data_IF_535442138812
#
_entry.id   IF_535442138812
#
_cell.length_a   1.000
_cell.length_b   1.000
_cell.length_c   1.000
_cell.angle_alpha   90.00
_cell.angle_beta   90.00
_cell.angle_gamma   90.00
#
_symmetry.space_group_name_H-M   'P 1'
#
loop_
_entity.id
_entity.type
_entity.pdbx_description
1 polymer ?
#
# COMPACT_ATOMS: atom_id res chain seq x y z
N UNK A 1 -12.76 -6.75 7.47
CA UNK A 1 -11.55 -5.98 6.84
C UNK A 1 -11.20 -7.00 5.40
N UNK A 2 -11.55 -6.93 4.26
CA UNK A 2 -12.04 -7.43 3.46
C UNK A 2 -11.41 -6.93 1.70
N UNK A 3 -10.26 -5.60 1.94
CA UNK A 3 -10.08 -5.06 0.68
C UNK A 3 -7.94 -5.24 0.28
N UNK A 4 -7.38 -5.74 1.57
CA UNK A 4 -5.78 -6.20 1.55
C UNK A 4 -5.85 -7.27 2.11
N UNK A 5 -4.43 -7.87 1.83
CA UNK A 5 -3.68 -9.14 2.56
C UNK A 5 -2.29 -8.90 2.85
N UNK A 6 -1.16 -9.62 2.64
CA UNK A 6 0.03 -9.19 2.76
C UNK A 6 0.66 -10.52 3.15
N UNK A 7 2.09 -10.09 2.76
CA UNK A 7 3.52 -11.35 3.04
C UNK A 7 3.36 -11.60 4.77
N UNK A 8 3.61 -12.97 4.87
CA UNK A 8 4.15 -13.29 6.46
C UNK A 8 4.53 -12.17 7.20
N UNK A 9 4.42 -11.37 8.21
CA UNK A 9 5.03 -10.95 9.23
C UNK A 9 3.77 -9.03 9.30
N UNK A 10 2.88 -9.18 8.13
CA UNK A 10 2.29 -7.82 7.75
C UNK A 10 1.66 -7.35 8.84
N UNK A 11 0.99 -8.06 9.60
CA UNK A 11 0.08 -7.91 10.42
C UNK A 11 0.76 -7.58 11.90
N UNK A 12 1.78 -8.49 12.20
CA UNK A 12 2.64 -7.57 13.17
C UNK A 12 3.17 -6.37 12.53
N UNK A 13 3.72 -6.09 11.48
CA UNK A 13 4.18 -4.90 11.29
C UNK A 13 3.18 -3.76 11.83
N UNK A 14 1.97 -4.21 11.04
CA UNK A 14 0.60 -2.80 11.12
C UNK A 14 0.65 -2.54 12.56
N UNK A 15 0.58 -4.01 13.40
CA UNK A 15 0.50 -3.74 14.91
C UNK A 15 1.33 -3.19 15.74
N UNK A 16 2.76 -3.33 15.13
CA UNK A 16 3.87 -2.33 15.55
C UNK A 16 3.56 -0.66 15.45
N UNK A 17 2.93 -0.43 13.96
CA UNK A 17 2.74 0.86 13.81
C UNK A 17 1.28 1.10 14.28
N UNK A 18 0.44 0.47 14.85
CA UNK A 18 -0.52 1.03 15.41
C UNK A 18 -0.62 0.97 17.36
N UNK A 19 0.64 0.15 17.80
CA UNK A 19 0.74 0.29 19.15
C UNK A 19 1.41 1.43 19.36
N UNK A 20 2.60 2.03 18.64
CA UNK A 20 3.40 3.87 17.91
C UNK A 20 2.07 5.08 18.32
N UNK A 21 1.21 4.54 17.40
CA UNK A 21 -0.13 5.59 17.07
C UNK A 21 -1.46 6.13 18.47
N UNK A 22 -0.86 4.34 18.80
CA UNK A 22 -2.29 4.67 20.18
C UNK A 22 -1.40 5.22 21.44
N UNK A 23 0.35 4.94 21.96
CA UNK A 23 1.21 6.02 22.06
C UNK A 23 0.85 7.20 22.06
N UNK A 24 1.00 7.47 20.82
CA UNK A 24 0.92 8.78 20.15
C UNK A 24 -0.26 9.91 20.80
N UNK A 25 -1.32 8.99 20.98
CA UNK A 25 -3.01 9.46 21.16
C UNK A 25 -3.44 9.48 22.43
N UNK A 26 -2.74 8.87 23.47
CA UNK A 26 -2.78 8.45 24.44
C UNK A 26 -1.28 9.22 25.39
N UNK A 27 -0.38 10.06 24.94
CA UNK A 27 0.29 10.93 25.14
C UNK A 27 -0.65 12.61 24.63
N UNK A 28 -1.13 12.67 23.94
CA UNK A 28 -1.76 14.05 23.32
C UNK A 28 -3.32 14.23 24.25
N UNK A 29 -4.05 12.76 24.57
CA UNK A 29 -5.25 13.00 25.59
C UNK A 29 -4.67 13.32 27.17
N UNK A 30 -3.69 12.87 27.28
CA UNK A 30 -3.10 13.21 28.77
C UNK A 30 -2.25 14.86 28.82
N UNK A 31 -2.08 15.45 27.37
CA UNK A 31 -1.63 16.65 27.29
C UNK A 31 -2.80 17.79 27.65
N UNK A 32 -3.92 17.38 26.69
CA UNK A 32 -5.15 18.31 26.64
C UNK A 32 -5.48 18.42 28.74
N UNK A 33 -5.38 17.10 29.26
CA UNK A 33 -5.22 17.17 30.94
C UNK A 33 -4.56 18.46 31.46
N UNK A 34 -3.58 18.72 30.69
CA UNK A 34 -2.14 19.04 31.91
C UNK A 34 -1.58 20.61 31.67
N UNK A 35 -1.47 21.00 32.66
CA UNK A 35 -0.95 23.04 32.33
C UNK A 35 0.30 22.66 31.51
N UNK A 36 1.17 22.12 31.45
CA UNK A 36 2.48 22.05 31.43
C UNK A 36 2.48 20.95 30.06
N UNK A 37 2.57 21.85 28.93
CA UNK A 37 2.88 21.36 27.38
C UNK A 37 3.87 21.17 26.87
N UNK A 38 5.01 20.75 27.61
CA UNK A 38 6.41 20.27 27.43
C UNK A 38 6.44 19.12 27.00
N UNK A 39 5.86 18.52 27.61
CA UNK A 39 6.03 17.02 27.37
C UNK A 39 5.49 16.24 25.89
N UNK A 40 5.54 16.83 24.75
CA UNK A 40 4.87 16.72 23.49
C UNK A 40 5.86 15.63 23.11
N UNK A 41 6.92 15.81 22.67
CA UNK A 41 7.69 14.90 22.05
C UNK A 41 8.30 13.93 22.50
N UNK A 42 8.84 14.25 23.60
CA UNK A 42 10.27 13.01 24.68
C UNK A 42 9.38 11.55 24.82
N UNK A 43 7.75 11.60 24.71
CA UNK A 43 7.02 10.10 24.58
C UNK A 43 7.01 9.11 23.76
N UNK A 44 6.62 9.93 22.69
CA UNK A 44 6.67 9.30 21.65
C UNK A 44 7.84 8.85 20.77
N UNK A 45 8.95 9.70 21.08
CA UNK A 45 10.20 9.56 20.42
C UNK A 45 10.82 8.44 21.32
N UNK A 46 10.96 8.47 22.68
CA UNK A 46 11.39 7.33 23.62
C UNK A 46 10.75 6.19 22.66
N UNK A 47 9.02 5.58 22.67
CA UNK A 47 8.85 4.66 22.27
C UNK A 47 9.17 4.64 20.69
N UNK A 48 9.31 5.35 19.95
CA UNK A 48 9.77 4.95 18.72
C UNK A 48 11.50 4.11 18.79
N UNK A 49 12.34 5.14 19.69
CA UNK A 49 12.74 4.77 20.26
C UNK A 49 13.22 3.12 20.29
N UNK A 50 12.86 2.73 21.25
CA UNK A 50 12.52 1.30 22.18
C UNK A 50 11.75 0.43 20.93
N UNK A 51 10.69 0.66 20.02
CA UNK A 51 10.47 -0.13 18.85
C UNK A 51 11.65 -0.25 17.64
N UNK A 52 12.45 0.41 17.47
CA UNK A 52 13.97 0.73 16.67
C UNK A 52 14.79 -0.21 17.17
N UNK A 53 15.19 0.03 18.74
CA UNK A 53 15.76 -1.08 19.20
C UNK A 53 15.56 -2.36 19.65
N UNK A 54 14.00 -2.65 19.73
CA UNK A 54 13.74 -4.43 19.34
C UNK A 54 13.94 -4.51 17.96
N UNK A 55 13.52 -3.85 16.50
CA UNK A 55 13.11 -4.34 15.84
C UNK A 55 14.78 -4.43 15.38
N UNK A 56 15.83 -3.42 15.27
CA UNK A 56 16.90 -3.89 14.38
C UNK A 56 17.97 -4.92 15.51
N UNK A 57 19.03 -5.48 14.55
CA UNK A 57 19.85 -6.02 15.07
C UNK A 57 20.61 -5.84 16.08
N UNK A 58 21.50 -6.56 17.09
CA UNK A 58 21.88 -5.88 18.38
C UNK A 58 23.24 -5.19 17.99
N UNK A 59 23.91 -5.49 17.01
CA UNK A 59 25.21 -5.02 16.48
C UNK A 59 24.49 -3.36 16.46
N UNK A 60 23.67 -2.94 16.51
CA UNK A 60 23.15 -1.38 16.04
C UNK A 60 22.20 -1.35 17.02
N UNK A 61 22.54 0.08 18.05
CA UNK A 61 22.39 1.05 19.22
C UNK A 61 21.66 1.80 18.97
N UNK A 62 20.19 1.92 19.63
CA UNK A 62 19.51 3.57 19.53
C UNK A 62 19.44 4.07 20.47
N UNK A 63 19.33 5.06 20.51
CA UNK A 63 19.53 6.47 21.75
C UNK A 63 18.95 8.05 20.72
N UNK A 64 18.15 8.62 22.10
CA UNK A 64 18.78 9.95 21.97
C UNK A 64 20.26 10.80 22.89
N UNK A 65 20.33 11.52 22.04
CA UNK A 65 21.67 12.31 22.55
C UNK A 65 22.02 13.21 21.91
N UNK A 66 23.30 13.17 22.10
CA UNK A 66 24.70 14.29 21.32
C UNK A 66 25.43 13.14 20.40
N UNK A 67 25.85 13.55 19.02
CA UNK A 67 26.82 13.58 18.22
C UNK A 67 28.10 14.22 18.49
N UNK A 68 29.43 13.59 18.85
CA UNK A 68 30.37 14.38 19.47
C UNK A 68 31.62 14.04 17.88
N UNK A 69 32.29 15.18 17.41
CA UNK A 69 33.42 15.37 16.53
C UNK A 69 34.44 14.91 17.40
N UNK A 70 35.49 13.81 16.37
CA UNK A 70 37.28 13.86 16.90
C UNK A 70 37.68 14.97 17.19
N UNK A 71 37.45 16.54 16.54
CA UNK A 71 38.14 17.55 16.69
C UNK A 71 37.36 18.71 17.34
N UNK A 72 37.26 19.40 18.52
CA UNK A 72 37.03 20.47 19.48
C UNK A 72 37.56 21.93 19.13
N UNK A 73 36.53 22.96 18.81
CA UNK A 73 36.90 24.10 19.51
C UNK A 73 36.16 24.54 20.29
N UNK A 74 36.40 25.07 21.49
CA UNK A 74 36.12 25.57 22.83
C UNK A 74 34.13 25.89 22.76
N UNK A 75 34.01 26.44 21.36
CA UNK A 75 32.84 27.28 21.16
C UNK A 75 31.81 26.47 20.58
N UNK A 76 31.66 25.21 20.57
CA UNK A 76 30.75 24.57 19.44
C UNK A 76 29.69 23.84 20.35
N UNK A 77 28.60 23.91 19.73
CA UNK A 77 27.06 24.28 20.24
C UNK A 77 26.65 22.78 20.35
N UNK A 78 26.63 22.06 21.31
CA UNK A 78 26.30 20.16 21.20
C UNK A 78 24.72 20.86 20.82
N UNK A 79 24.26 19.25 19.93
CA UNK A 79 23.09 19.28 19.59
C UNK A 79 22.28 17.79 19.87
N UNK A 80 21.37 18.58 20.24
CA UNK A 80 20.66 17.16 20.73
C UNK A 80 19.96 16.69 19.75
N UNK A 81 19.82 15.08 19.33
CA UNK A 81 19.24 14.23 18.43
C UNK A 81 18.34 13.68 18.68
N UNK A 82 17.16 13.26 18.37
CA UNK A 82 15.80 12.64 18.76
C UNK A 82 16.07 11.24 18.81
N UNK A 83 16.98 10.54 17.55
CA UNK A 83 17.39 9.17 17.51
C UNK A 83 18.59 9.35 16.75
N UNK A 84 19.39 8.67 17.24
CA UNK A 84 20.62 7.94 17.21
C UNK A 84 21.01 6.69 16.67
N UNK A 85 20.88 6.10 15.53
CA UNK A 85 21.32 4.90 15.34
C UNK A 85 23.01 4.88 15.06
N UNK A 86 23.56 3.92 15.92
CA UNK A 86 25.36 3.68 15.81
C UNK A 86 25.57 2.49 15.80
N UNK A 87 26.93 2.13 16.01
CA UNK A 87 27.61 0.48 15.94
C UNK A 87 27.64 0.54 17.01
N UNK A 88 26.69 -0.46 17.91
CA UNK A 88 27.15 -0.59 19.43
C UNK A 88 28.04 -1.53 19.48
N UNK A 89 28.61 -2.40 18.68
CA UNK A 89 29.92 -3.24 19.00
C UNK A 89 31.07 -2.32 19.27
N UNK A 90 31.23 -1.67 18.67
CA UNK A 90 32.30 -0.85 18.05
C UNK A 90 32.61 0.55 18.79
N UNK A 91 31.45 0.81 18.93
CA UNK A 91 31.63 2.47 19.52
C UNK A 91 31.44 2.60 20.94
N UNK A 92 32.30 3.29 21.97
CA UNK A 92 32.26 3.59 23.39
C UNK A 92 31.11 5.03 23.34
N UNK A 93 30.83 4.99 24.41
CA UNK A 93 29.66 5.59 24.81
C UNK A 93 30.17 6.83 25.54
N UNK A 94 30.76 8.18 25.21
CA UNK A 94 31.30 9.13 26.00
C UNK A 94 31.39 9.59 27.12
N UNK A 95 29.66 10.07 27.44
CA UNK A 95 28.90 9.96 28.47
C UNK A 95 27.72 9.64 28.46
N UNK A 96 26.60 10.10 29.43
CA UNK A 96 25.46 9.82 29.56
C UNK A 96 24.89 10.71 30.75
N UNK A 97 23.77 11.50 30.00
CA UNK A 97 22.84 12.46 31.12
C UNK A 97 21.78 11.66 30.69
N UNK A 98 21.73 11.91 31.99
CA UNK A 98 20.10 11.38 33.03
C UNK A 98 20.34 10.57 34.36
N UNK A 99 19.19 10.10 35.13
CA UNK A 99 19.54 9.61 36.14
C UNK A 99 19.45 8.05 35.82
N UNK A 100 19.92 7.53 36.93
CA UNK A 100 19.83 5.90 36.95
C UNK A 100 18.60 5.40 36.96
N UNK A 101 17.41 6.02 37.69
CA UNK A 101 16.12 6.01 37.82
C UNK A 101 15.16 5.78 36.49
N UNK A 102 16.00 6.37 35.22
CA UNK A 102 15.70 6.38 33.88
C UNK A 102 15.90 5.01 33.44
N UNK A 103 14.50 4.84 32.70
CA UNK A 103 14.65 3.79 31.45
C UNK A 103 16.20 4.12 30.76
N UNK A 104 16.81 3.25 30.07
CA UNK A 104 17.97 3.42 28.50
C UNK A 104 16.97 3.92 27.39
N UNK A 105 16.03 4.28 27.35
CA UNK A 105 15.73 4.68 26.52
C UNK A 105 14.93 6.56 26.77
N UNK A 106 15.46 6.63 27.89
CA UNK A 106 15.12 7.97 28.74
C UNK A 106 16.72 8.83 29.01
N UNK A 107 17.76 8.03 28.86
CA UNK A 107 18.89 8.63 29.22
C UNK A 107 19.55 9.08 27.53
N UNK A 108 20.38 10.41 28.03
CA UNK A 108 20.61 10.94 26.77
C UNK A 108 22.26 9.97 26.23
N UNK A 109 22.37 9.59 25.61
CA UNK A 109 23.87 9.80 25.33
C UNK A 109 24.65 10.29 24.27
N UNK A 110 26.24 10.45 24.75
CA UNK A 110 26.79 11.38 23.70
C UNK A 110 27.73 9.93 22.67
N UNK A 111 27.55 9.95 21.42
CA UNK A 111 28.21 9.19 20.31
C UNK A 111 29.23 9.96 19.65
N UNK A 112 30.54 9.21 19.28
CA UNK A 112 31.35 9.48 18.57
C UNK A 112 30.88 9.75 17.28
N UNK A 113 31.06 10.65 16.34
CA UNK A 113 30.28 10.54 14.98
C UNK A 113 30.80 9.58 14.08
N UNK A 114 32.02 9.17 14.03
CA UNK A 114 32.55 8.06 13.03
C UNK A 114 31.39 6.61 13.28
N UNK A 115 30.83 6.38 14.56
CA UNK A 115 30.20 5.21 14.35
C UNK A 115 28.16 5.06 14.22
N UNK A 116 28.20 6.95 14.24
CA UNK A 116 26.50 7.00 13.96
C UNK A 116 26.70 7.28 12.36
N UNK A 117 25.88 5.91 12.52
CA UNK A 117 24.97 5.16 11.19
C UNK A 117 23.73 5.70 10.66
N UNK A 118 22.52 6.37 11.45
CA UNK A 118 21.72 7.04 10.90
C UNK A 118 20.97 8.21 11.82
N UNK A 119 20.29 9.01 11.50
CA UNK A 119 19.77 9.86 12.51
C UNK A 119 18.72 10.02 11.79
N UNK A 120 17.90 10.56 12.70
CA UNK A 120 16.35 10.60 12.87
C UNK A 120 15.63 11.55 13.68
N UNK A 121 14.87 13.25 13.09
CA UNK A 121 14.70 13.55 13.68
C UNK A 121 12.81 13.36 13.77
N UNK A 122 12.40 13.74 14.91
CA UNK A 122 10.78 13.20 15.21
C UNK A 122 9.69 14.33 15.15
N UNK A 123 8.66 14.67 14.65
CA UNK A 123 7.93 15.28 14.91
C UNK A 123 6.33 15.18 14.75
N UNK A 124 5.96 15.72 15.52
CA UNK A 124 4.12 15.07 15.84
C UNK A 124 3.18 15.24 14.60
N UNK A 125 3.52 16.22 13.77
CA UNK A 125 2.54 16.73 12.78
C UNK A 125 3.71 16.70 11.42
N UNK A 126 2.96 16.55 10.12
CA UNK A 126 3.35 17.27 8.82
C UNK A 126 2.86 18.11 8.59
N UNK A 127 3.78 19.44 8.87
CA UNK A 127 3.38 20.32 8.30
C UNK A 127 4.77 21.72 8.09
N UNK A 128 4.64 22.71 7.52
CA UNK A 128 5.46 23.48 7.31
C UNK A 128 6.25 24.47 7.80
N UNK A 129 6.45 24.47 9.36
CA UNK A 129 6.96 24.72 10.50
C UNK A 129 7.76 23.17 10.76
N UNK A 130 7.31 22.28 11.00
CA UNK A 130 7.55 21.42 11.28
C UNK A 130 8.29 20.45 10.75
N UNK A 131 8.62 20.64 9.46
CA UNK A 131 9.51 20.40 8.39
C UNK A 131 10.95 21.32 8.22
N UNK A 132 10.79 22.36 8.39
CA UNK A 132 11.22 23.57 8.44
C UNK A 132 12.67 23.10 9.26
N UNK A 133 11.57 23.27 10.93
CA UNK A 133 12.41 22.44 12.17
C UNK A 133 13.54 21.60 12.27
N UNK A 134 13.03 20.44 11.47
CA UNK A 134 13.37 19.70 11.68
C UNK A 134 14.59 19.16 10.28
N UNK A 135 14.68 19.99 9.13
CA UNK A 135 15.55 19.88 8.39
C UNK A 135 16.55 20.91 9.18
N UNK A 136 16.51 21.74 9.38
CA UNK A 136 17.18 22.65 10.28
C UNK A 136 17.84 21.91 11.32
N UNK A 137 17.50 21.18 12.06
CA UNK A 137 18.37 20.33 12.85
C UNK A 137 19.13 19.51 12.45
N UNK A 138 18.35 18.68 11.69
CA UNK A 138 19.18 17.77 10.73
C UNK A 138 20.51 18.46 10.10
N UNK A 139 20.71 20.00 9.24
CA UNK A 139 21.95 20.59 8.75
C UNK A 139 22.98 20.79 10.21
N UNK A 140 22.73 20.44 11.15
CA UNK A 140 23.44 20.74 12.14
C UNK A 140 24.83 19.78 11.99
N UNK A 141 24.23 18.24 11.34
CA UNK A 141 25.69 17.89 10.81
C UNK A 141 26.21 18.27 9.96
N UNK A 142 26.00 19.15 9.34
CA UNK A 142 26.54 19.56 8.16
C UNK A 142 28.16 20.48 8.37
N UNK A 143 28.22 20.19 9.85
CA UNK A 143 29.64 21.09 10.24
C UNK A 143 30.91 20.19 10.67
N UNK A 144 30.42 19.16 10.58
CA UNK A 144 31.16 17.47 11.06
C UNK A 144 30.77 16.34 10.26
N UNK A 145 30.62 16.45 8.69
CA UNK A 145 30.01 15.65 8.37
C UNK A 145 31.70 14.57 7.34
N UNK A 146 32.48 15.30 7.34
CA UNK A 146 33.67 14.51 6.99
C UNK A 146 34.35 13.83 7.89
N UNK A 147 33.77 13.50 9.27
CA UNK A 147 33.96 12.90 10.34
C UNK A 147 32.97 11.80 10.75
N UNK A 148 31.71 12.07 10.06
CA UNK A 148 30.50 10.92 10.01
C UNK A 148 30.76 9.39 9.30
N UNK A 149 30.69 8.25 10.51
CA UNK A 149 30.56 6.98 9.37
C UNK A 149 30.27 7.23 7.73
N UNK A 150 30.52 6.17 7.01
CA UNK A 150 30.29 6.49 5.21
C UNK A 150 29.39 6.14 4.88
N UNK A 151 28.93 5.66 5.83
CA UNK A 151 27.15 4.95 5.86
C UNK A 151 26.16 5.92 6.43
N UNK A 152 26.67 7.10 6.63
CA UNK A 152 25.94 8.21 7.42
C UNK A 152 24.35 8.55 6.52
N UNK A 153 23.30 8.17 7.18
CA UNK A 153 22.40 8.74 6.85
C UNK A 153 21.49 8.94 7.57
N UNK A 154 20.50 10.24 7.22
CA UNK A 154 19.36 10.90 8.13
C UNK A 154 17.85 11.31 7.19
N UNK A 155 16.96 10.94 8.62
CA UNK A 155 15.57 11.39 7.75
C UNK A 155 14.73 11.81 8.88
N UNK A 156 13.17 12.10 8.59
CA UNK A 156 12.37 13.01 9.22
C UNK A 156 11.19 11.40 9.80
N UNK A 157 10.87 11.59 10.92
CA UNK A 157 9.45 11.09 11.33
C UNK A 157 8.36 11.41 11.56
N UNK A 158 7.36 11.76 10.48
CA UNK A 158 6.33 12.54 11.37
C UNK A 158 5.21 11.80 11.79
N UNK A 159 4.60 11.39 12.59
CA UNK A 159 3.35 10.87 13.18
C UNK A 159 2.00 10.96 12.58
N UNK A 160 1.41 12.23 12.16
CA UNK A 160 0.42 12.72 11.58
C UNK A 160 0.80 13.48 10.79
N UNK A 161 -0.73 13.70 9.50
CA UNK A 161 -0.69 14.81 8.04
C UNK A 161 -1.94 14.88 9.04
N UNK A 162 -2.33 15.98 9.24
CA UNK A 162 -3.82 16.44 9.18
C UNK A 162 -4.70 16.98 8.10
N UNK A 163 -5.76 16.39 8.19
CA UNK A 163 -6.42 16.61 6.98
C UNK A 163 -6.90 18.21 6.25
N UNK A 164 -6.51 19.18 7.24
CA UNK A 164 -6.47 20.70 7.08
C UNK A 164 -4.95 21.12 6.39
N UNK A 165 -4.35 19.98 6.26
CA UNK A 165 -3.05 20.77 5.76
C UNK A 165 -2.99 19.81 4.24
N UNK A 166 -4.02 19.12 4.29
CA UNK A 166 -3.83 17.81 3.21
C UNK A 166 -3.71 18.82 1.83
N UNK A 167 -4.13 19.87 1.65
CA UNK A 167 -3.96 20.68 0.61
C UNK A 167 -3.13 22.19 0.54
N UNK A 168 -1.92 21.55 1.41
CA UNK A 168 -0.70 22.62 1.62
C UNK A 168 0.31 22.42 0.96
N UNK A 169 0.46 22.99 -0.38
CA UNK A 169 2.17 22.98 -1.03
C UNK A 169 3.29 22.83 -0.82
N UNK A 170 3.03 24.44 0.37
CA UNK A 170 4.43 24.92 0.95
C UNK A 170 4.97 23.27 1.82
N UNK A 171 4.24 22.02 2.09
CA UNK A 171 4.89 21.24 2.73
C UNK A 171 5.75 20.88 1.62
N UNK A 172 5.47 20.35 0.99
CA UNK A 172 6.31 19.56 -0.16
C UNK A 172 7.34 20.31 -0.65
N UNK A 173 7.08 21.69 -1.09
CA UNK A 173 8.29 22.62 -1.43
C UNK A 173 9.10 23.06 0.08
N UNK A 174 8.40 22.56 1.21
CA UNK A 174 9.84 22.59 2.39
C UNK A 174 10.76 21.27 2.41
N UNK A 175 9.99 19.91 1.67
CA UNK A 175 10.88 19.04 2.40
C UNK A 175 12.22 18.79 1.09
N UNK A 176 11.85 19.54 0.01
CA UNK A 176 12.86 19.88 -1.04
C UNK A 176 14.01 20.13 -0.23
N UNK A 177 13.92 20.99 0.49
CA UNK A 177 15.33 21.25 1.04
C UNK A 177 15.95 20.55 1.85
N UNK A 178 15.61 19.47 1.99
CA UNK A 178 16.40 18.03 2.36
C UNK A 178 17.63 18.00 1.86
N UNK A 179 17.60 18.53 0.44
CA UNK A 179 18.43 18.46 -0.66
C UNK A 179 19.75 18.97 -0.11
N UNK A 180 19.98 19.88 1.12
CA UNK A 180 21.03 20.51 1.39
C UNK A 180 21.40 19.79 3.07
N UNK A 181 20.94 18.91 3.07
CA UNK A 181 21.06 18.33 4.70
C UNK A 181 22.22 17.07 3.77
N UNK A 182 23.04 16.77 4.50
CA UNK A 182 24.00 15.71 4.54
C UNK A 182 23.60 14.02 4.43
N UNK A 183 23.73 13.41 4.02
CA UNK A 183 23.33 12.20 4.34
C UNK A 183 21.51 11.78 4.46
N UNK A 184 20.58 13.39 3.89
CA UNK A 184 19.46 13.25 4.28
C UNK A 184 18.80 12.07 2.76
N UNK A 185 17.98 11.21 3.53
CA UNK A 185 17.46 9.99 2.55
C UNK A 185 15.44 10.25 2.17
N UNK A 186 15.30 11.25 3.10
CA UNK A 186 13.47 11.36 3.30
C UNK A 186 13.36 11.29 4.43
N UNK A 187 12.10 10.34 4.86
CA UNK A 187 11.54 9.62 5.99
C UNK A 187 10.18 9.19 5.64
N UNK A 188 9.56 9.50 6.83
CA UNK A 188 7.99 8.74 6.31
C UNK A 188 7.00 9.15 7.39
N UNK A 189 5.75 9.24 7.12
CA UNK A 189 4.22 9.91 7.87
C UNK A 189 3.79 8.48 8.39
N UNK A 190 3.52 8.26 9.98
CA UNK A 190 2.75 7.46 10.16
C UNK A 190 1.46 7.06 9.72
N UNK A 191 0.56 8.15 10.15
CA UNK A 191 -0.81 8.79 9.48
C UNK A 191 -1.13 9.57 8.47
N UNK A 192 -2.02 9.41 8.01
CA UNK A 192 -3.03 10.73 7.30
C UNK A 192 -4.00 10.57 8.12
N UNK A 193 -4.97 11.51 8.32
CA UNK A 193 -6.20 11.40 9.11
C UNK A 193 -7.20 10.80 8.08
N UNK A 194 -7.44 11.11 7.15
CA UNK A 194 -8.35 10.69 5.99
C UNK A 194 -8.33 9.28 6.03
N UNK A 195 -7.22 8.79 6.01
CA UNK A 195 -6.58 6.81 6.21
C UNK A 195 -5.99 6.90 6.93
N UNK A 196 -6.19 6.20 8.19
CA UNK A 196 -5.30 5.43 8.83
C UNK A 196 -4.32 4.08 8.46
N UNK A 197 -4.48 3.55 7.15
CA UNK A 197 -4.31 2.80 7.35
C UNK A 197 -3.10 2.63 6.36
N UNK A 198 -2.97 3.88 6.15
CA UNK A 198 -1.53 4.32 4.48
C UNK A 198 -0.48 5.18 5.69
N UNK A 199 0.36 5.25 5.07
CA UNK A 199 1.66 5.59 5.40
C UNK A 199 2.45 6.45 4.65
N UNK A 200 2.92 7.47 5.04
CA UNK A 200 3.69 8.22 4.12
C UNK A 200 4.79 8.05 3.83
N UNK A 201 5.57 7.95 2.77
CA UNK A 201 7.02 7.71 2.44
C UNK A 201 7.58 8.69 1.48
N UNK A 202 8.56 9.52 2.30
CA UNK A 202 9.51 10.82 1.61
C UNK A 202 10.29 10.58 1.37
N UNK A 203 10.27 10.95 -0.22
CA UNK A 203 12.15 10.45 -1.06
C UNK A 203 12.31 11.68 -1.63
N UNK A 204 13.80 11.74 -1.67
CA UNK A 204 14.67 12.53 -2.51
C UNK A 204 15.28 12.11 -3.78
N UNK A 205 15.45 12.28 -4.82
CA UNK A 205 16.03 12.10 -5.58
C UNK A 205 16.92 13.13 -6.50
N UNK A 206 18.15 12.70 -7.14
CA UNK A 206 18.64 13.43 -7.92
C UNK A 206 17.78 13.21 -9.82
N UNK A 207 17.88 14.40 -10.27
CA UNK A 207 17.03 14.44 -11.47
C UNK A 207 18.58 15.05 -12.44
N UNK A 208 18.60 14.31 -14.02
CA UNK A 208 19.72 14.89 -14.76
C UNK A 208 19.24 16.24 -15.18
N UNK A 209 19.91 17.14 -15.41
CA UNK A 209 20.44 18.48 -15.82
C UNK A 209 19.24 17.99 -17.97
N UNK A 210 18.44 18.36 -17.76
CA UNK A 210 17.63 18.30 -18.96
C UNK A 210 16.25 18.23 -18.69
N UNK A 211 15.73 17.00 -17.42
CA UNK A 211 14.88 16.57 -17.73
C UNK A 211 13.41 17.43 -16.94
N UNK A 212 13.30 18.10 -18.02
CA UNK A 212 12.16 18.99 -17.48
C UNK A 212 10.40 18.53 -17.63
N UNK A 213 10.36 17.67 -16.18
CA UNK A 213 8.53 17.23 -15.94
C UNK A 213 7.83 18.05 -15.80
N UNK A 214 7.04 18.19 -17.11
CA UNK A 214 5.42 18.71 -16.64
C UNK A 214 4.70 18.49 -15.65
N UNK A 215 5.33 18.00 -14.66
CA UNK A 215 4.36 17.02 -13.68
C UNK A 215 3.43 17.93 -13.14
N UNK A 216 2.23 17.92 -13.28
CA UNK A 216 1.44 19.38 -12.14
C UNK A 216 1.30 18.78 -11.24
N UNK A 217 1.09 19.84 -10.46
CA UNK A 217 1.27 19.66 -9.03
C UNK A 217 -0.13 19.43 -8.37
N UNK A 218 -0.27 18.00 -7.77
CA UNK A 218 -0.95 17.32 -7.76
C UNK A 218 -0.82 17.34 -5.91
N UNK A 219 -2.06 18.47 -5.27
CA UNK A 219 -3.07 18.66 -4.44
C UNK A 219 -3.92 17.77 -4.88
N UNK A 220 -4.83 16.89 -3.82
CA UNK A 220 -4.57 17.03 -2.05
C UNK A 220 -2.88 16.13 -2.06
N UNK A 221 -2.53 16.13 -0.83
CA UNK A 221 -0.87 15.74 -0.86
C UNK A 221 -0.97 13.82 -0.19
N UNK A 222 -2.42 14.11 0.13
CA UNK A 222 -2.61 12.15 0.36
C UNK A 222 -3.99 12.13 0.21
N UNK A 223 -4.30 11.15 0.07
CA UNK A 223 -5.45 10.36 -0.02
C UNK A 223 -5.89 9.00 0.54
N UNK A 224 -7.36 8.72 0.68
CA UNK A 224 -7.40 7.00 0.70
C UNK A 224 -7.38 6.45 -0.37
N UNK A 225 -6.58 5.34 0.13
CA UNK A 225 -5.97 4.28 -0.54
C UNK A 225 -7.04 3.75 -1.56
N UNK A 226 -8.21 3.32 -0.76
CA UNK A 226 -9.65 2.34 -1.10
C UNK A 226 -10.51 3.44 -1.83
N UNK A 227 -10.23 4.64 -2.12
CA UNK A 227 -10.94 5.44 -3.06
C UNK A 227 -10.17 5.60 -4.28
N UNK A 228 -9.00 5.26 -4.36
CA UNK A 228 -8.31 5.47 -5.84
C UNK A 228 -9.00 4.56 -6.66
N UNK A 229 -8.59 5.33 -7.69
CA UNK A 229 -9.73 4.93 -9.09
C UNK A 229 -8.69 3.87 -9.98
N UNK A 230 -8.09 2.93 -9.15
CA UNK A 230 -6.89 2.11 -9.83
C UNK A 230 -8.06 0.67 -10.06
N UNK A 231 -8.48 0.09 -10.93
CA UNK A 231 -9.32 -0.89 -11.15
C UNK A 231 -8.70 -1.65 -12.38
N UNK A 232 -9.36 -2.81 -12.25
CA UNK A 232 -9.08 -3.95 -13.81
C UNK A 232 -10.61 -3.66 -14.39
N UNK A 233 -10.06 -3.74 -16.12
CA UNK A 233 -11.24 -3.51 -17.20
C UNK A 233 -11.86 -4.62 -17.25
N UNK A 234 -13.10 -4.55 -18.42
CA UNK A 234 -13.24 -5.57 -18.85
C UNK A 234 -12.71 -6.77 -19.41
N UNK A 235 -11.54 -6.11 -20.05
CA UNK A 235 -10.58 -6.49 -20.94
C UNK A 235 -9.35 -7.12 -20.28
N UNK A 236 -9.44 -7.26 -18.83
CA UNK A 236 -8.28 -7.71 -17.91
C UNK A 236 -7.01 -6.60 -17.45
N UNK A 237 -7.11 -5.36 -18.09
CA UNK A 237 -6.07 -4.36 -17.28
C UNK A 237 -6.21 -3.82 -16.78
N UNK A 238 -4.82 -3.84 -16.26
CA UNK A 238 -4.82 -2.62 -15.10
C UNK A 238 -5.30 -1.33 -15.39
N UNK A 239 -6.04 -0.48 -14.78
CA UNK A 239 -6.30 1.10 -15.30
C UNK A 239 -6.08 1.61 -14.06
N UNK A 240 -4.95 2.99 -14.37
CA UNK A 240 -4.88 3.85 -13.58
C UNK A 240 -6.17 5.04 -13.92
N UNK A 241 -7.16 5.55 -13.16
CA UNK A 241 -7.98 6.58 -13.65
C UNK A 241 -8.19 7.55 -13.02
N UNK A 242 -7.05 7.97 -12.54
CA UNK A 242 -6.81 9.15 -12.07
C UNK A 242 -5.17 10.09 -11.69
N UNK A 243 -5.38 11.08 -11.61
CA UNK A 243 -3.62 11.37 -11.36
C UNK A 243 -2.77 11.98 -9.82
N UNK A 244 -1.97 11.04 -10.02
CA UNK A 244 -1.32 10.65 -8.85
C UNK A 244 -1.76 9.47 -8.13
N UNK A 245 -2.38 8.74 -8.60
CA UNK A 245 -3.27 7.40 -8.52
C UNK A 245 -1.61 6.51 -8.81
N UNK A 246 -1.09 5.32 -8.44
CA UNK A 246 0.24 4.66 -8.61
C UNK A 246 -0.08 3.04 -8.10
N UNK A 247 0.43 2.20 -8.79
CA UNK A 247 0.14 0.79 -8.45
C UNK A 247 2.03 0.12 -8.25
N UNK A 248 2.25 -0.56 -7.09
CA UNK A 248 3.33 -1.56 -7.46
C UNK A 248 3.54 -2.75 -7.67
N UNK A 249 4.13 -3.26 -8.37
CA UNK A 249 3.34 -4.71 -8.96
C UNK A 249 4.53 -5.80 -8.45
N UNK A 250 4.62 -6.98 -7.82
CA UNK A 250 5.25 -7.64 -7.18
C UNK A 250 5.20 -8.92 -7.48
N UNK A 251 6.03 -9.96 -8.42
CA UNK A 251 5.62 -11.22 -8.76
C UNK A 251 6.26 -12.16 -7.84
N UNK A 252 5.21 -13.14 -7.26
CA UNK A 252 5.21 -14.04 -6.27
C UNK A 252 4.67 -15.42 -7.11
N UNK A 253 5.87 -16.15 -7.56
CA UNK A 253 5.49 -17.43 -8.21
C UNK A 253 4.87 -16.84 -9.66
N UNK A 254 3.51 -17.58 -9.81
CA UNK A 254 2.86 -17.47 -10.97
C UNK A 254 1.64 -16.64 -10.48
N UNK A 255 1.62 -15.83 -9.46
CA UNK A 255 0.49 -14.45 -8.83
C UNK A 255 1.38 -13.06 -9.26
N UNK A 256 0.91 -12.14 -9.47
CA UNK A 256 1.11 -10.96 -9.33
C UNK A 256 -0.10 -10.41 -8.21
N UNK A 257 1.07 -9.66 -7.17
CA UNK A 257 0.45 -8.74 -6.02
C UNK A 257 0.35 -7.47 -6.64
N UNK A 258 -0.47 -6.88 -6.10
CA UNK A 258 -0.43 -5.38 -6.56
C UNK A 258 -0.56 -4.65 -5.08
N UNK A 259 0.24 -3.44 -5.09
CA UNK A 259 0.07 -2.48 -4.00
C UNK A 259 -0.43 -0.97 -4.63
N UNK A 260 -1.53 -0.54 -4.20
CA UNK A 260 -2.41 0.61 -4.55
C UNK A 260 -1.32 1.99 -3.83
N UNK A 261 -0.95 2.84 -4.32
CA UNK A 261 -0.12 4.14 -4.09
C UNK A 261 -0.92 5.53 -4.04
N UNK A 262 -0.90 6.22 -3.82
CA UNK A 262 -1.06 7.32 -4.24
C UNK A 262 0.18 8.62 -3.91
N UNK A 263 0.81 9.44 -4.63
CA UNK A 263 2.10 10.33 -5.30
C UNK A 263 1.71 11.37 -5.33
N UNK A 264 2.96 12.53 -4.94
CA UNK A 264 2.47 13.12 -5.36
C UNK A 264 4.80 13.98 -5.42
N UNK A 265 4.67 14.66 -6.40
CA UNK A 265 6.26 14.89 -6.91
C UNK A 265 6.09 16.60 -6.96
N UNK A 266 7.15 16.92 -6.71
CA UNK A 266 7.95 18.23 -6.76
C UNK A 266 9.31 18.09 -7.01
N UNK A 267 9.57 19.24 -7.73
CA UNK A 267 10.87 19.25 -8.35
C UNK A 267 11.27 20.72 -9.14
N UNK A 268 12.84 20.77 -8.17
CA UNK A 268 13.46 22.03 -8.19
C UNK A 268 14.99 22.13 -8.86
N UNK A 269 15.28 22.60 -9.65
CA UNK A 269 16.75 22.32 -10.20
C UNK A 269 17.10 20.92 -10.49
N UNK A 270 18.24 20.20 -9.98
CA UNK A 270 18.50 18.92 -10.31
C UNK A 270 17.92 17.67 -9.06
N UNK A 271 16.70 18.21 -8.20
CA UNK A 271 16.14 17.54 -7.27
C UNK A 271 14.85 17.50 -7.56
N UNK A 272 14.52 16.75 -6.80
CA UNK A 272 12.99 15.90 -6.70
C UNK A 272 12.69 14.92 -5.67
N UNK A 273 11.83 15.73 -4.85
CA UNK A 273 10.88 15.37 -3.74
C UNK A 273 9.24 14.15 -4.13
N UNK A 274 9.77 13.06 -3.70
CA UNK A 274 8.43 12.49 -3.90
C UNK A 274 7.74 12.15 -2.66
N UNK A 275 6.35 12.18 -2.37
CA UNK A 275 5.78 12.04 -0.98
C UNK A 275 4.26 11.32 -1.23
N UNK A 276 5.00 10.16 -0.99
CA UNK A 276 3.57 8.96 -1.59
C UNK A 276 3.25 8.10 -0.63
N UNK A 277 2.14 7.59 -0.65
CA UNK A 277 1.40 6.70 0.67
C UNK A 277 0.52 5.52 0.20
N UNK A 278 0.96 5.01 1.03
CA UNK A 278 0.53 3.34 0.46
C UNK A 278 0.75 2.19 2.02
N UNK A 279 0.07 1.19 1.88
CA UNK A 279 -0.51 0.51 3.31
C UNK A 279 1.14 -0.16 3.72
N UNK A 280 2.22 -0.40 2.28
CA UNK A 280 3.07 -0.97 2.66
C UNK A 280 4.68 0.00 3.29
N UNK A 281 4.05 1.22 2.78
CA UNK A 281 5.54 2.33 3.44
C UNK A 281 6.11 2.02 4.50
N UNK A 282 5.27 1.54 5.94
CA UNK A 282 5.61 1.15 6.83
C UNK A 282 7.14 -0.19 7.07
N UNK A 283 6.39 -1.46 6.15
CA UNK A 283 7.55 -2.33 5.99
C UNK A 283 8.44 -1.92 5.22
N UNK A 284 8.43 -0.50 4.18
CA UNK A 284 9.62 -0.52 3.25
C UNK A 284 10.35 0.58 4.01
N UNK A 285 9.65 0.79 4.80
CA UNK A 285 11.05 2.22 5.52
C UNK A 285 11.85 0.81 6.60
N UNK A 286 11.38 0.07 7.19
CA UNK A 286 11.81 -0.88 7.70
C UNK A 286 13.31 -1.83 7.03
N UNK A 287 12.18 -1.73 5.79
CA UNK A 287 13.63 -2.48 4.94
C UNK A 287 14.71 -1.28 4.54
N UNK A 288 14.24 -0.06 4.53
CA UNK A 288 15.37 0.45 3.61
C UNK A 288 16.04 1.09 4.84
N UNK A 289 15.72 1.06 6.28
CA UNK A 289 16.68 1.18 7.06
C UNK A 289 17.83 0.49 7.55
N UNK A 290 17.24 -1.20 7.28
CA UNK A 290 18.08 -2.03 7.36
C UNK A 290 19.21 -2.26 6.33
N UNK A 291 18.71 -1.93 5.07
CA UNK A 291 19.60 -1.51 3.65
C UNK A 291 20.54 -1.16 3.61
N UNK A 292 19.90 0.54 4.40
CA UNK A 292 20.96 1.51 4.59
C UNK A 292 22.56 1.14 5.38
N UNK A 293 22.02 0.71 6.44
CA UNK A 293 22.30 0.67 7.25
C UNK A 293 23.99 -0.42 7.51
N UNK A 294 23.43 -1.34 6.39
CA UNK A 294 24.15 -2.36 5.92
C UNK A 294 25.01 -2.03 4.94
N UNK A 295 24.71 -1.14 3.93
CA UNK A 295 25.31 -0.79 2.69
C UNK A 295 25.08 -1.19 1.79
N UNK A 296 23.65 -2.22 1.91
CA UNK A 296 22.99 -2.21 0.43
C UNK A 296 22.26 -1.89 -0.38
N UNK A 297 22.85 -2.19 -1.58
CA UNK A 297 21.95 -1.03 -3.03
C UNK A 297 20.42 -1.75 -3.01
N UNK A 298 19.93 -0.53 -3.65
CA UNK A 298 18.04 -0.60 -4.03
C UNK A 298 18.00 -2.27 -4.64
N UNK A 299 18.72 -2.72 -5.39
CA UNK A 299 18.80 -4.10 -6.61
C UNK A 299 19.22 -5.37 -5.66
N UNK A 300 20.11 -4.58 -4.68
CA UNK A 300 20.97 -6.61 -3.81
C UNK A 300 19.81 -7.04 -3.53
N UNK A 301 20.05 -8.35 -4.16
CA UNK A 301 19.40 -9.31 -3.51
C UNK A 301 19.05 -10.02 -2.01
N UNK A 302 20.32 -9.64 -1.61
CA UNK A 302 20.09 -9.62 -0.11
C UNK A 302 19.38 -8.45 0.70
N UNK A 303 18.94 -7.76 0.59
CA UNK A 303 17.84 -7.13 0.77
C UNK A 303 16.33 -7.82 1.16
N UNK A 304 16.18 -7.32 2.73
CA UNK A 304 14.95 -8.38 3.41
C UNK A 304 14.05 -7.62 2.62
N UNK A 305 13.44 -8.97 2.58
CA UNK A 305 11.48 -8.97 1.60
C UNK A 305 10.35 -9.41 2.52
N UNK A 306 9.71 -8.41 3.72
CA UNK A 306 8.62 -8.96 4.18
C UNK A 306 8.00 -7.85 4.91
N UNK A 307 6.57 -8.31 5.03
CA UNK A 307 5.68 -7.55 5.63
C UNK A 307 4.69 -6.69 4.98
N UNK A 308 5.02 -6.53 3.45
CA UNK A 308 4.25 -5.62 2.48
C UNK A 308 2.91 -6.29 2.26
N UNK A 309 2.22 -4.97 2.27
CA UNK A 309 0.62 -5.21 2.20
C UNK A 309 0.19 -5.43 0.95
N UNK A 310 -0.65 -5.66 0.29
CA UNK A 310 -1.03 -5.96 -1.04
C UNK A 310 -2.88 -5.50 -1.18
N UNK A 311 -3.13 -4.84 -2.41
CA UNK A 311 -4.24 -4.72 -2.48
C UNK A 311 -5.17 -5.35 -3.22
N UNK A 312 -6.65 -5.56 -2.79
CA UNK A 312 -7.35 -6.91 -3.93
C UNK A 312 -7.78 -5.46 -4.81
N UNK A 313 -7.44 -5.40 -6.17
CA UNK A 313 -7.72 -4.23 -7.39
C UNK A 313 -9.17 -4.66 -8.15
N UNK A 314 -10.72 -4.46 -7.62
CA UNK A 314 -11.61 -4.62 -8.03
C UNK A 314 -11.46 -4.56 -9.46
N UNK A 315 -12.19 -5.16 -10.04
CA UNK A 315 -12.76 -4.99 -11.74
C UNK A 315 -14.10 -3.72 -11.89
N UNK A 316 -13.57 -2.86 -12.45
CA UNK A 316 -14.54 -1.98 -12.86
C UNK A 316 -15.93 -2.55 -13.15
N UNK A 317 -16.99 -1.70 -12.46
CA UNK A 317 -18.58 -2.17 -12.40
C UNK A 317 -19.07 -2.13 -14.20
N UNK A 318 -19.07 -2.55 -14.89
CA UNK A 318 -19.56 -2.40 -16.31
C UNK A 318 -21.34 -1.98 -16.11
N UNK A 319 -21.49 -1.50 -16.50
CA UNK A 319 -23.14 -1.55 -16.79
C UNK A 319 -24.11 -2.55 -16.80
N UNK A 320 -24.95 -2.61 -15.58
CA UNK A 320 -25.83 -4.10 -16.21
C UNK A 320 -26.93 -3.53 -17.44
N UNK A 321 -26.72 -4.89 -18.39
CA UNK A 321 -28.00 -4.35 -19.43
C UNK A 321 -29.31 -4.38 -18.85
N UNK A 322 -30.04 -3.47 -19.80
CA UNK A 322 -31.23 -3.18 -19.27
C UNK A 322 -32.33 -4.68 -19.54
N UNK A 323 -33.21 -4.58 -18.05
CA UNK A 323 -33.89 -6.07 -18.18
C UNK A 323 -34.64 -5.88 -19.51
N UNK A 324 -35.31 -4.90 -20.36
CA UNK A 324 -36.18 -4.97 -21.32
C UNK A 324 -35.31 -4.33 -22.72
N UNK A 325 -35.74 -4.68 -24.02
CA UNK A 325 -35.09 -4.53 -25.10
C UNK A 325 -35.30 -3.14 -25.46
N UNK A 326 -34.15 -2.36 -25.84
CA UNK A 326 -33.93 -1.13 -26.54
C UNK A 326 -33.98 -0.96 -28.07
N UNK A 327 -34.91 -0.15 -28.95
CA UNK A 327 -34.52 0.08 -29.93
C UNK A 327 -33.29 0.69 -30.11
N UNK A 328 -32.19 0.18 -31.18
CA UNK A 328 -31.11 0.53 -31.56
C UNK A 328 -29.88 -0.01 -30.65
N UNK A 329 -30.35 -0.30 -29.96
CA UNK A 329 -29.25 -1.09 -28.86
C UNK A 329 -28.96 -2.23 -28.74
N UNK A 330 -27.67 -3.37 -28.32
CA UNK A 330 -27.34 -4.30 -28.44
C UNK A 330 -28.33 -4.90 -27.01
N UNK A 331 -28.90 -6.34 -27.38
CA UNK A 331 -29.21 -6.83 -25.89
C UNK A 331 -29.56 -8.45 -26.04
N UNK A 332 -28.40 -8.55 -25.14
CA UNK A 332 -28.26 -10.43 -24.70
C UNK A 332 -28.91 -11.54 -23.76
N UNK A 333 -29.75 -12.49 -24.75
CA UNK A 333 -30.53 -13.10 -23.51
C UNK A 333 -29.80 -14.59 -23.44
N UNK A 334 -29.60 -14.39 -21.91
CA UNK A 334 -28.90 -15.99 -21.58
C UNK A 334 -29.57 -16.76 -21.12
N UNK A 335 -29.88 -18.56 -21.36
CA UNK A 335 -30.50 -19.42 -21.37
C UNK A 335 -29.77 -20.75 -20.98
N UNK A 336 -30.48 -21.14 -19.98
CA UNK A 336 -29.43 -22.57 -20.25
C UNK A 336 -30.40 -23.21 -20.89
N UNK A 337 -29.68 -24.48 -21.15
CA UNK A 337 -30.28 -25.56 -22.29
C UNK A 337 -30.30 -26.82 -21.30
N UNK A 338 -31.29 -27.53 -21.78
CA UNK A 338 -32.26 -28.69 -21.04
C UNK A 338 -31.11 -29.66 -20.61
N UNK A 339 -30.05 -29.75 -21.83
CA UNK A 339 -29.02 -30.87 -21.62
C UNK A 339 -27.58 -30.21 -20.62
N UNK A 340 -28.15 -30.54 -19.29
CA UNK A 340 -27.29 -30.14 -18.23
C UNK A 340 -27.19 -31.55 -17.29
N UNK A 341 -26.04 -31.92 -17.66
CA UNK A 341 -25.82 -33.25 -16.54
C UNK A 341 -25.01 -33.05 -15.55
N UNK A 342 -25.07 -33.79 -14.58
CA UNK A 342 -24.83 -33.76 -12.86
C UNK A 342 -24.01 -35.05 -13.14
N UNK A 343 -22.96 -35.22 -12.99
CA UNK A 343 -22.26 -36.89 -13.22
C UNK A 343 -21.95 -36.87 -12.36
N UNK A 344 -22.02 -38.18 -11.16
CA UNK A 344 -21.08 -38.36 -10.18
C UNK A 344 -20.47 -39.69 -10.43
N UNK A 345 -19.12 -39.73 -10.20
CA UNK A 345 -18.36 -40.93 -10.35
C UNK A 345 -18.11 -41.63 -8.99
N UNK A 346 -17.46 -42.78 -9.47
CA UNK A 346 -17.51 -43.41 -8.21
C UNK A 346 -16.13 -42.59 -6.85
N UNK A 347 -15.27 -42.41 -7.78
CA UNK A 347 -14.24 -41.58 -7.83
C UNK A 347 -14.17 -40.37 -6.51
N UNK A 348 -15.45 -40.38 -5.90
CA UNK A 348 -15.23 -38.89 -5.24
C UNK A 348 -15.64 -37.67 -5.52
N UNK A 349 -15.09 -37.32 -7.24
CA UNK A 349 -15.17 -36.45 -8.11
C UNK A 349 -16.88 -35.85 -7.93
N UNK A 350 -16.83 -34.72 -8.36
CA UNK A 350 -18.09 -34.34 -8.68
C UNK A 350 -18.03 -33.88 -9.60
N UNK A 351 -18.73 -33.70 -11.20
CA UNK A 351 -18.46 -32.91 -12.17
C UNK A 351 -19.92 -32.64 -12.90
N UNK A 352 -20.15 -31.37 -13.00
CA UNK A 352 -21.33 -30.58 -13.11
C UNK A 352 -20.71 -30.40 -14.04
N UNK A 353 -21.60 -30.75 -15.65
CA UNK A 353 -21.65 -29.83 -16.91
C UNK A 353 -22.57 -29.14 -17.39
N UNK A 354 -22.94 -27.83 -18.02
CA UNK A 354 -23.79 -27.47 -18.32
C UNK A 354 -23.53 -26.68 -20.12
N UNK A 355 -24.93 -26.28 -20.69
CA UNK A 355 -24.74 -25.16 -21.24
C UNK A 355 -25.76 -24.22 -21.64
N UNK A 356 -24.90 -23.20 -21.79
CA UNK A 356 -25.60 -21.35 -21.80
C UNK A 356 -25.85 -21.20 -23.26
N UNK A 357 -26.81 -20.63 -23.96
CA UNK A 357 -27.14 -20.38 -24.62
C UNK A 357 -27.50 -18.46 -25.06
N UNK A 358 -26.30 -18.21 -24.77
CA UNK A 358 -25.97 -16.55 -25.62
C UNK A 358 -26.98 -16.50 -26.63
N UNK A 359 -28.27 -15.79 -26.75
CA UNK A 359 -28.87 -14.99 -27.88
C UNK A 359 -29.17 -13.42 -27.89
N UNK A 360 -28.41 -12.96 -29.32
CA UNK A 360 -28.52 -11.93 -29.51
C UNK A 360 -29.72 -11.51 -30.06
N UNK A 361 -30.75 -10.75 -29.17
CA UNK A 361 -31.67 -9.71 -29.45
C UNK A 361 -31.84 -8.24 -29.83
N UNK A 362 -30.47 -8.00 -30.44
CA UNK A 362 -30.61 -6.54 -29.62
C UNK A 362 -30.46 -6.04 -31.46
N UNK A 363 -30.44 -4.80 -32.03
CA UNK A 363 -30.40 -4.36 -33.07
C UNK A 363 -28.97 -4.44 -33.54
N UNK A 364 -27.44 -4.93 -32.87
CA UNK A 364 -26.58 -4.40 -33.47
C UNK A 364 -25.80 -5.67 -33.13
N UNK A 365 -24.67 -6.04 -33.69
CA UNK A 365 -23.79 -7.17 -34.17
C UNK A 365 -22.83 -6.80 -32.56
N UNK A 366 -22.20 -7.97 -32.02
CA UNK A 366 -21.97 -7.65 -30.39
C UNK A 366 -20.75 -8.52 -30.41
N UNK A 367 -19.69 -8.14 -30.03
CA UNK A 367 -18.54 -8.62 -29.25
C UNK A 367 -18.43 -8.67 -27.95
N UNK A 368 -18.61 -11.09 -27.50
CA UNK A 368 -19.12 -10.92 -26.67
C UNK A 368 -17.64 -11.58 -25.37
N UNK A 369 -17.52 -11.71 -24.03
CA UNK A 369 -16.48 -12.22 -23.35
C UNK A 369 -17.28 -12.82 -21.97
N UNK A 370 -17.01 -14.10 -21.27
CA UNK A 370 -17.06 -14.33 -19.93
C UNK A 370 -16.12 -14.75 -18.83
N UNK A 371 -14.73 -14.37 -20.03
CA UNK A 371 -13.23 -14.46 -19.38
C UNK A 371 -12.62 -13.52 -19.28
N UNK A 372 -13.14 -12.01 -19.35
CA UNK A 372 -11.71 -10.76 -19.29
C UNK A 372 -11.45 -10.87 -20.31
N UNK A 373 -12.48 -11.05 -21.80
CA UNK A 373 -11.71 -10.80 -22.81
C UNK A 373 -10.58 -11.73 -23.41
N UNK A 374 -10.28 -12.52 -22.47
CA UNK A 374 -8.86 -13.09 -23.09
C UNK A 374 -9.89 -14.30 -24.46
N UNK A 375 -11.08 -15.10 -24.51
CA UNK A 375 -11.26 -14.83 -25.65
C UNK A 375 -12.90 -13.88 -26.18
N UNK A 376 -12.83 -13.68 -27.50
CA UNK A 376 -13.69 -12.84 -28.11
C UNK A 376 -14.64 -13.74 -28.55
N UNK A 377 -15.86 -13.57 -28.80
CA UNK A 377 -16.90 -14.20 -29.45
C UNK A 377 -18.01 -13.02 -30.37
N UNK A 378 -18.13 -13.29 -31.69
CA UNK A 378 -18.74 -12.11 -32.59
C UNK A 378 -19.82 -12.85 -32.68
N UNK A 379 -20.93 -12.10 -32.17
CA UNK A 379 -22.54 -12.58 -32.25
C UNK A 379 -23.17 -11.76 -33.34
N UNK A 380 -23.85 -11.98 -34.81
CA UNK A 380 -24.60 -11.40 -35.47
C UNK A 380 -25.91 -10.96 -34.66
N UNK A 381 -27.08 -9.91 -35.15
CA UNK A 381 -28.17 -10.22 -34.93
C UNK A 381 -29.24 -11.28 -34.58
N UNK A 382 -29.72 -11.47 -33.85
CA UNK A 382 -30.68 -12.70 -34.12
C UNK A 382 -29.78 -14.28 -34.00
N UNK A 383 -28.72 -14.03 -33.73
CA UNK A 383 -27.48 -15.20 -33.66
C UNK A 383 -27.75 -15.76 -32.42
N UNK A 384 -27.77 -16.89 -32.07
CA UNK A 384 -27.08 -18.01 -30.67
C UNK A 384 -25.73 -18.74 -30.79
N UNK A 385 -25.02 -18.40 -29.88
CA UNK A 385 -23.99 -18.98 -29.42
C UNK A 385 -24.65 -19.66 -28.43
N UNK A 386 -23.49 -21.02 -28.14
CA UNK A 386 -23.82 -21.70 -27.14
C UNK A 386 -22.48 -21.98 -26.35
N UNK A 387 -22.23 -22.02 -24.99
CA UNK A 387 -20.92 -22.45 -24.48
C UNK A 387 -21.36 -23.66 -23.84
N UNK A 388 -20.59 -24.77 -23.61
CA UNK A 388 -20.41 -25.35 -22.62
C UNK A 388 -19.40 -25.32 -21.56
N UNK A 389 -19.76 -25.47 -19.57
CA UNK A 389 -19.22 -25.50 -18.92
C UNK A 389 -18.91 -26.63 -18.25
N UNK A 390 -17.45 -26.98 -17.64
CA UNK A 390 -17.77 -28.23 -17.11
C UNK A 390 -16.78 -27.23 -15.54
N UNK A 391 -17.48 -27.98 -14.57
CA UNK A 391 -16.81 -27.54 -13.15
C UNK A 391 -16.56 -28.85 -12.71
N UNK A 392 -15.44 -29.13 -12.31
CA UNK A 392 -14.74 -30.48 -11.29
C UNK A 392 -14.32 -29.85 -10.21
N UNK A 393 -15.02 -30.48 -9.28
CA UNK A 393 -14.48 -30.05 -7.96
C UNK A 393 -14.31 -31.33 -6.75
N UNK A 394 -13.20 -31.52 -6.50
CA UNK A 394 -12.91 -32.82 -5.31
C UNK A 394 -13.03 -32.35 -3.93
N UNK A 395 -14.16 -33.35 -3.60
CA UNK A 395 -14.71 -33.03 -1.76
C UNK A 395 -13.64 -33.67 -1.23
N UNK A 396 -12.76 -32.63 -0.45
CA UNK A 396 -11.81 -33.15 0.89
C UNK A 396 -13.33 -33.91 1.97
N UNK A 397 -12.45 -35.57 1.96
CA UNK A 397 -13.52 -36.46 2.76
C UNK A 397 -14.71 -36.74 2.31
N UNK A 398 -14.56 -38.41 2.03
CA UNK A 398 -15.50 -39.14 1.27
C UNK A 398 -17.27 -39.10 1.68
N UNK A 399 -17.64 -38.12 0.92
CA UNK A 399 -18.67 -37.59 0.57
C UNK A 399 -19.73 -38.69 0.30
N UNK A 400 -19.80 -39.70 1.13
CA UNK A 400 -20.61 -40.75 0.33
C UNK A 400 -22.33 -40.23 -0.29
N UNK A 401 -22.49 -39.06 0.05
CA UNK A 401 -23.88 -38.39 -1.28
C UNK A 401 -23.95 -37.46 -1.89
N UNK A 402 -22.36 -37.12 -2.92
CA UNK A 402 -22.98 -35.12 -3.31
C UNK A 402 -24.22 -34.51 -3.39
N UNK A 403 -25.26 -35.77 -4.08
CA UNK A 403 -26.88 -34.85 -3.98
C UNK A 403 -27.30 -34.93 -2.36
N UNK A 404 -26.82 -35.71 -1.49
CA UNK A 404 -27.53 -34.95 0.15
C UNK A 404 -26.89 -33.20 0.33
N UNK A 405 -25.85 -33.08 0.05
CA UNK A 405 -24.91 -32.28 0.02
C UNK A 405 -25.60 -31.06 -0.69
N UNK A 406 -25.99 -31.11 -1.62
CA UNK A 406 -26.62 -29.98 -2.92
C UNK A 406 -28.00 -29.70 -1.89
N UNK A 407 -28.78 -31.08 -1.76
CA UNK A 407 -30.33 -30.89 -1.19
C UNK A 407 -30.37 -30.03 0.01
N UNK A 408 -28.92 -29.59 0.55
CA UNK A 408 -28.65 -29.04 1.72
C UNK A 408 -28.36 -27.96 1.99
N UNK A 409 -27.69 -27.44 0.79
CA UNK A 409 -26.77 -26.43 0.05
C UNK A 409 -26.73 -25.79 -0.92
N UNK A 410 -27.72 -26.01 -1.81
CA UNK A 410 -27.46 -25.70 -3.09
C UNK A 410 -26.34 -24.92 -3.98
N UNK A 411 -25.67 -25.23 -4.66
CA UNK A 411 -24.35 -24.50 -5.27
C UNK A 411 -24.62 -23.33 -6.20
N UNK A 412 -24.68 -22.01 -5.95
CA UNK A 412 -24.90 -21.06 -6.65
C UNK A 412 -23.59 -20.37 -7.17
N UNK A 413 -23.29 -20.32 -8.43
CA UNK A 413 -22.13 -19.81 -9.48
C UNK A 413 -22.61 -18.48 -9.95
N UNK A 414 -22.02 -17.66 -9.77
CA UNK A 414 -22.24 -16.37 -10.22
C UNK A 414 -21.89 -16.73 -12.16
N UNK A 415 -22.53 -16.75 -12.84
CA UNK A 415 -22.59 -16.52 -14.37
C UNK A 415 -22.41 -14.99 -15.11
N UNK A 416 -21.34 -14.91 -16.18
CA UNK A 416 -20.90 -13.38 -16.02
C UNK A 416 -20.68 -13.04 -17.51
N UNK A 417 -21.22 -11.98 -18.47
CA UNK A 417 -20.45 -11.96 -19.47
C UNK A 417 -21.09 -10.52 -19.71
N UNK A 418 -19.98 -9.95 -20.40
CA UNK A 418 -19.69 -8.73 -20.90
C UNK A 418 -19.65 -8.63 -22.23
N UNK A 419 -20.06 -7.61 -22.47
CA UNK A 419 -20.26 -7.52 -24.26
C UNK A 419 -20.34 -6.17 -24.88
N UNK A 420 -20.17 -5.94 -26.08
CA UNK A 420 -20.10 -3.91 -26.93
C UNK A 420 -20.23 -4.35 -27.83
N UNK A 421 -21.21 -3.30 -28.42
CA UNK A 421 -21.58 -3.42 -30.02
C UNK A 421 -20.12 -3.25 -30.88
N UNK A 422 -19.86 -4.16 -31.70
CA UNK A 422 -18.99 -4.07 -32.65
C UNK A 422 -18.37 -2.81 -33.69
N UNK A 423 -19.23 -1.76 -33.34
CA UNK A 423 -19.04 -0.46 -34.09
C UNK A 423 -18.97 0.14 -32.96
N UNK A 424 -18.50 0.35 -31.37
CA UNK A 424 -18.57 1.34 -31.23
C UNK A 424 -17.18 1.59 -30.25
N UNK A 425 -16.99 2.23 -29.56
CA UNK A 425 -15.32 2.67 -28.88
C UNK A 425 -15.62 1.76 -27.53
N UNK A 426 -16.18 0.39 -27.69
CA UNK A 426 -16.39 -0.36 -26.52
C UNK A 426 -17.21 -0.04 -25.04
N UNK A 427 -18.46 0.73 -25.18
CA UNK A 427 -19.20 0.46 -24.45
C UNK A 427 -19.98 -0.79 -23.38
N UNK A 428 -19.31 -1.10 -23.01
CA UNK A 428 -19.04 -2.58 -22.23
C UNK A 428 -20.32 -2.35 -21.60
N UNK A 429 -21.48 -3.36 -21.97
CA UNK A 429 -23.06 -4.00 -21.38
C UNK A 429 -22.19 -5.56 -20.45
N UNK A 430 -23.11 -5.59 -19.10
CA UNK A 430 -22.93 -6.82 -18.22
C UNK A 430 -24.21 -7.58 -18.14
N UNK A 431 -24.16 -8.73 -18.71
CA UNK A 431 -25.54 -9.71 -18.51
C UNK A 431 -24.60 -10.62 -17.25
N UNK A 432 -25.42 -10.67 -16.06
CA UNK A 432 -25.20 -11.31 -14.82
C UNK A 432 -26.30 -12.19 -14.51
N UNK A 433 -26.09 -13.46 -14.22
CA UNK A 433 -27.27 -14.51 -14.12
C UNK A 433 -26.16 -15.28 -12.50
N UNK A 434 -27.22 -16.18 -11.99
CA UNK A 434 -26.84 -17.06 -11.21
C UNK A 434 -27.39 -18.49 -11.78
N UNK A 435 -26.48 -19.34 -11.72
CA UNK A 435 -27.02 -20.47 -11.68
C UNK A 435 -26.90 -21.32 -10.59
N UNK A 436 -27.98 -21.73 -9.80
CA UNK A 436 -28.13 -22.72 -9.02
C UNK A 436 -28.36 -23.77 -9.53
N UNK A 437 -27.09 -24.81 -8.91
CA UNK A 437 -27.13 -26.45 -9.19
C UNK A 437 -27.85 -26.80 -7.37
N UNK A 438 -28.57 -27.90 -7.54
CA UNK A 438 -29.08 -28.33 -6.55
C UNK A 438 -29.32 -30.17 -7.48
N UNK A 439 -29.61 -31.01 -6.09
CA UNK A 439 -29.99 -32.52 -6.35
C UNK A 439 -31.07 -32.89 -7.60
N UNK A 440 -31.65 -31.60 -8.05
CA UNK A 440 -32.63 -31.71 -9.04
C UNK A 440 -32.97 -31.02 -9.74
N UNK A 441 -31.38 -30.82 -10.25
CA UNK A 441 -31.35 -30.04 -11.40
C UNK A 441 -30.07 -28.79 -11.47
N UNK A 442 -30.32 -28.57 -12.10
CA UNK A 442 -29.70 -26.75 -12.73
C UNK A 442 -30.60 -26.03 -13.51
N UNK A 443 -30.40 -24.65 -12.72
CA UNK A 443 -31.15 -24.01 -12.94
C UNK A 443 -30.99 -22.29 -13.30
N UNK A 444 -31.12 -21.83 -14.28
CA UNK A 444 -31.07 -20.10 -14.30
C UNK A 444 -32.10 -19.55 -12.68
N UNK A 445 -31.74 -18.40 -11.99
CA UNK A 445 -32.23 -17.74 -11.11
C UNK A 445 -32.59 -15.83 -12.34
N UNK A 446 -33.28 -15.66 -12.35
CA UNK A 446 -33.13 -14.33 -12.83
C UNK A 446 -33.12 -13.55 -11.73
N UNK A 447 -32.38 -12.30 -11.72
CA UNK A 447 -32.55 -11.39 -10.47
C UNK A 447 -33.88 -10.92 -10.67
N UNK A 448 -34.25 -11.21 -9.04
CA UNK A 448 -35.24 -10.54 -9.08
C UNK A 448 -34.92 -9.27 -8.20
N UNK A 449 -36.20 -8.37 -8.77
CA UNK A 449 -35.79 -7.12 -8.82
C UNK A 449 -35.90 -6.82 -7.29
N UNK A 450 -34.47 -6.75 -6.85
CA UNK A 450 -34.53 -5.83 -5.22
C UNK A 450 -34.53 -4.67 -4.83
#
# INVERSE_FOLDING_TARGET
MENFYGQHGWQEFNRNRKDILVEFDRILELIKSRPVKTAHGNGVEAYLRKWLAEFLPKKYGVTSGYIIPDLYDNNIKLFHYDVIIFNQLDSPVLWTEGNEDQSEQGKFRAVPAKYVMAVYEVKSRLNVASVTDALNKLREANDFKEQLHPLYSCGVIFIDLKDSENNNESIIKGLIKGKDVFGFNGGMVLRYEGDESCIGSIRLFDVDEGYKDNYERYIPIAKNIDDLNIYISEEGNLTLGEQGGGIKIFKNNDEWLVSKSYSVDFSEENKRVHLSWSRSHFAEFCIDLLSTLEGLAFNDERRPRFGRIFDHVELKKTPQQSSTFEKGKAFLVVKLLEQSEISTNESEDFEISYKVSIENKGDLEVIFSDDLFKSKCTLPVGETAVKLFEYKTTFGEKIKKASKLLKKNPVIIPYRIAYYPSNTDKEFCLVEKKIKITDKGIMILDNEST
#
